data_IF_199808353230
#
_entry.id   IF_199808353230
#
_cell.length_a   1.000
_cell.length_b   1.000
_cell.length_c   1.000
_cell.angle_alpha   90.00
_cell.angle_beta   90.00
_cell.angle_gamma   90.00
#
_symmetry.space_group_name_H-M   'P 1'
#
loop_
_entity.id
_entity.type
_entity.pdbx_description
1 polymer ?
#
# COMPACT_ATOMS: atom_id res chain seq x y z
N UNK A 1 -17.40 -18.53 -5.01
CA UNK A 1 -17.13 -18.47 -4.60
C UNK A 1 -16.28 -17.83 -4.58
N UNK A 2 -15.44 -17.77 -4.19
CA UNK A 2 -15.38 -17.19 -3.94
C UNK A 2 -14.25 -17.28 -3.75
N UNK A 3 -14.03 -17.23 -4.24
CA UNK A 3 -12.79 -17.12 -4.10
C UNK A 3 -12.09 -16.61 -3.30
N UNK A 4 -11.19 -16.95 -2.99
CA UNK A 4 -10.66 -16.68 -2.11
C UNK A 4 -9.83 -15.82 -3.23
N UNK A 5 -9.50 -15.19 -2.87
CA UNK A 5 -8.45 -14.09 -2.66
C UNK A 5 -7.13 -14.41 -2.39
N UNK A 6 -6.01 -14.85 -3.33
CA UNK A 6 -4.76 -15.48 -2.77
C UNK A 6 -4.23 -14.28 -2.30
N UNK A 7 -4.51 -13.57 -2.83
CA UNK A 7 -4.00 -12.36 -2.41
C UNK A 7 -4.27 -11.75 -1.43
N UNK A 8 -4.81 -12.15 -0.48
CA UNK A 8 -5.18 -11.72 0.34
C UNK A 8 -4.76 -10.47 0.81
N UNK A 9 -5.71 -9.13 1.21
CA UNK A 9 -4.87 -7.96 0.89
C UNK A 9 -4.28 -7.29 2.31
N UNK A 10 -3.42 -7.43 2.40
CA UNK A 10 -2.45 -7.35 3.45
C UNK A 10 -2.29 -5.57 3.84
N UNK A 11 -2.09 -5.06 3.00
CA UNK A 11 -2.29 -3.66 2.91
C UNK A 11 -3.63 -2.51 2.82
N UNK A 12 -3.40 -1.52 3.32
CA UNK A 12 -4.71 -1.08 2.76
C UNK A 12 -4.09 0.05 1.70
N UNK A 13 -2.98 0.46 0.80
CA UNK A 13 -2.10 1.07 -0.05
C UNK A 13 -3.24 2.12 -0.76
N UNK A 14 -4.16 1.46 -1.56
CA UNK A 14 -5.03 1.79 -2.51
C UNK A 14 -6.06 2.94 -1.79
N UNK A 15 -6.72 2.40 -0.67
CA UNK A 15 -7.84 3.17 0.01
C UNK A 15 -6.93 4.82 0.81
N UNK A 16 -5.90 4.34 1.18
CA UNK A 16 -5.26 5.53 1.71
C UNK A 16 -5.30 6.48 0.51
N UNK A 17 -4.27 6.14 -0.49
CA UNK A 17 -4.26 6.62 -1.07
C UNK A 17 -5.13 7.80 -2.22
N UNK A 18 -6.13 7.13 -2.33
CA UNK A 18 -7.69 7.66 -2.77
C UNK A 18 -8.01 7.73 -2.09
N UNK A 19 -7.91 8.39 -0.28
CA UNK A 19 -8.94 9.13 0.47
C UNK A 19 -7.68 10.20 0.37
N UNK A 20 -6.61 10.39 0.24
CA UNK A 20 -5.69 11.25 0.34
C UNK A 20 -5.86 11.91 -1.14
N UNK A 21 -6.62 11.54 -2.32
CA UNK A 21 -6.31 12.31 -3.74
C UNK A 21 -4.72 12.04 -4.01
N UNK A 22 -4.40 10.78 -3.74
CA UNK A 22 -2.83 10.43 -4.55
C UNK A 22 -2.98 9.57 -5.56
N UNK A 23 -1.80 9.94 -6.31
CA UNK A 23 -1.87 8.78 -7.60
C UNK A 23 -0.84 7.73 -7.05
N UNK A 24 -0.68 6.32 -7.65
CA UNK A 24 0.47 5.37 -7.03
C UNK A 24 1.95 6.25 -7.32
N UNK A 25 1.73 6.97 -8.71
CA UNK A 25 3.01 7.63 -9.64
C UNK A 25 3.37 8.57 -9.06
N UNK A 26 2.45 9.29 -8.04
CA UNK A 26 2.67 10.49 -7.14
C UNK A 26 3.92 9.80 -6.15
N UNK A 27 3.29 8.94 -5.39
CA UNK A 27 4.06 7.79 -4.26
C UNK A 27 5.73 7.30 -5.14
N UNK A 28 5.47 7.10 -6.04
CA UNK A 28 7.03 6.31 -6.77
C UNK A 28 7.98 7.31 -6.57
N UNK A 29 7.16 8.43 -7.15
CA UNK A 29 8.10 9.79 -7.34
C UNK A 29 8.56 10.42 -5.96
N UNK A 30 7.57 10.48 -4.86
CA UNK A 30 8.15 10.56 -3.25
C UNK A 30 9.44 9.78 -2.81
N UNK A 31 8.94 8.04 -3.16
CA UNK A 31 9.98 6.97 -2.69
C UNK A 31 11.38 6.84 -3.76
N UNK A 32 10.95 7.21 -4.73
CA UNK A 32 12.64 6.94 -5.90
C UNK A 32 12.10 5.50 -6.34
N UNK A 33 10.90 4.86 -6.44
CA UNK A 33 10.73 4.12 -6.64
C UNK A 33 9.88 4.07 -8.17
N UNK A 34 10.12 3.02 -8.45
CA UNK A 34 8.86 2.53 -10.34
C UNK A 34 7.73 2.59 -9.73
N UNK A 35 6.88 3.69 -10.56
CA UNK A 35 5.42 2.70 -10.61
C UNK A 35 5.17 1.61 -10.52
N UNK A 36 5.69 0.87 -11.38
CA UNK A 36 5.65 -0.85 -11.88
C UNK A 36 5.36 -1.52 -9.84
N UNK A 37 6.55 -0.76 -9.31
CA UNK A 37 6.85 -1.53 -8.16
C UNK A 37 5.52 -1.13 -7.02
N UNK A 38 5.15 0.60 -6.87
CA UNK A 38 3.75 0.67 -6.52
C UNK A 38 2.52 -0.11 -6.92
N UNK A 39 2.77 -0.22 -8.01
CA UNK A 39 1.19 -0.95 -8.78
C UNK A 39 1.06 -2.45 -8.22
N UNK A 40 2.15 -3.13 -7.81
CA UNK A 40 2.22 -4.23 -7.49
C UNK A 40 1.97 -4.26 -5.85
N UNK A 41 2.32 -3.32 -5.25
CA UNK A 41 1.87 -2.95 -3.66
C UNK A 41 0.25 -2.69 -3.83
N UNK A 42 0.16 -1.76 -4.44
CA UNK A 42 -1.46 -1.63 -4.43
C UNK A 42 -2.49 -2.70 -4.81
N UNK A 43 -1.58 -3.36 -5.51
CA UNK A 43 -2.69 -4.67 -5.83
C UNK A 43 -2.09 -6.00 -4.87
N UNK A 44 -1.46 -5.27 -4.21
CA UNK A 44 -1.12 -6.78 -3.41
C UNK A 44 -0.63 -7.90 -3.68
N UNK A 45 -0.22 -7.36 -5.06
CA UNK A 45 0.60 -8.78 -5.41
C UNK A 45 2.02 -9.03 -4.70
N UNK A 46 2.35 -7.89 -4.39
CA UNK A 46 4.04 -7.91 -3.07
C UNK A 46 3.28 -6.57 -2.34
N UNK A 47 4.23 -6.75 -1.37
CA UNK A 47 4.16 -6.12 -0.01
C UNK A 47 5.72 -5.21 0.15
N UNK A 48 5.17 -4.25 -0.08
CA UNK A 48 6.46 -3.51 1.12
C UNK A 48 7.48 -3.77 1.96
N UNK A 49 8.32 -3.70 2.39
CA UNK A 49 9.30 -4.20 3.24
C UNK A 49 8.70 -3.30 4.40
N UNK A 50 8.81 -3.93 6.06
CA UNK A 50 8.32 -3.19 7.00
C UNK A 50 9.27 -1.54 6.89
N UNK A 51 10.15 -1.12 6.70
CA UNK A 51 10.68 -0.43 6.52
C UNK A 51 10.18 0.65 5.37
N UNK A 52 9.86 0.14 4.27
CA UNK A 52 9.15 0.62 3.31
C UNK A 52 7.89 1.36 4.00
N UNK A 53 6.79 0.56 4.55
CA UNK A 53 5.95 0.74 5.15
C UNK A 53 5.82 2.01 5.64
N UNK A 54 7.05 2.04 6.83
CA UNK A 54 7.12 3.10 7.33
C UNK A 54 7.26 4.21 7.05
N UNK A 55 7.88 4.76 5.72
CA UNK A 55 8.20 5.48 4.71
C UNK A 55 7.37 6.30 3.98
N UNK A 56 6.31 4.95 3.46
CA UNK A 56 5.18 5.23 2.64
C UNK A 56 4.01 6.22 4.18
N UNK A 57 4.44 5.68 5.52
CA UNK A 57 3.11 6.03 6.59
C UNK A 57 3.88 8.09 6.70
N UNK A 58 5.13 7.51 6.27
CA UNK A 58 5.53 8.90 6.85
C UNK A 58 5.23 10.10 5.89
N UNK A 59 5.51 9.38 4.42
CA UNK A 59 4.96 10.29 2.83
C UNK A 59 3.55 10.72 3.40
N UNK A 60 3.01 10.25 3.64
CA UNK A 60 1.42 10.15 3.32
C UNK A 60 1.13 10.68 4.88
N UNK A 61 2.06 10.85 5.94
CA UNK A 61 1.18 11.21 7.20
C UNK A 61 0.19 10.53 7.74
N UNK A 62 0.67 9.36 7.79
CA UNK A 62 -1.07 8.49 8.48
C UNK A 62 0.09 7.80 9.70
N UNK A 63 -0.68 7.09 10.27
CA UNK A 63 -0.01 6.06 11.31
C UNK A 63 0.40 4.22 10.55
N UNK A 64 1.64 3.88 10.75
CA UNK A 64 1.74 2.79 10.10
C UNK A 64 0.78 2.16 9.83
N UNK A 65 -0.19 1.70 10.93
CA UNK A 65 -1.16 0.67 10.81
C UNK A 65 -2.28 1.16 10.41
N UNK A 66 -2.35 2.23 9.92
CA UNK A 66 -3.65 2.69 8.73
C UNK A 66 -3.09 2.02 7.98
N UNK A 67 -2.12 1.69 7.15
CA UNK A 67 -1.60 0.71 5.91
C UNK A 67 -1.88 -0.43 5.98
N UNK A 68 -2.10 -1.33 7.15
CA UNK A 68 -2.17 -2.26 6.82
C UNK A 68 -3.62 -2.95 7.53
N UNK A 69 -4.12 -3.95 6.88
CA UNK A 69 -5.60 -4.60 7.01
C UNK A 69 -4.95 -5.47 8.29
N UNK A 70 -6.21 -5.45 9.03
CA UNK A 70 -6.59 -6.26 10.42
C UNK A 70 -6.55 -7.32 9.77
N UNK A 71 -6.11 -8.47 10.64
CA UNK A 71 -6.64 -9.66 9.98
C UNK A 71 -7.21 -11.08 10.85
N UNK A 72 -8.42 -9.94 11.86
CA UNK A 72 -8.98 -10.26 12.29
C UNK A 72 -9.96 -11.20 11.67
N UNK A 73 -9.93 -11.84 12.05
CA UNK A 73 -10.72 -12.96 11.33
C UNK A 73 -11.34 -13.62 12.36
#
# INVERSE_FOLDING_TARGET
MQQIDEHSNKNRLKVVLAEQNKSGKWLALQLGKTENTISRWVRNINQPTVEQLFDIAKILNVDVKTLLNSNCD
#
